data_IF_047441574006
#
_entry.id   IF_047441574006
#
_cell.length_a   1.000
_cell.length_b   1.000
_cell.length_c   1.000
_cell.angle_alpha   90.00
_cell.angle_beta   90.00
_cell.angle_gamma   90.00
#
_symmetry.space_group_name_H-M   'P 1'
#
loop_
_entity.id
_entity.type
_entity.pdbx_description
1 polymer ?
#
# COMPACT_ATOMS: atom_id res chain seq x y z
N UNK A 1 16.20 -5.91 -8.66
CA UNK A 1 14.79 -6.27 -8.30
C UNK A 1 14.25 -5.12 -8.69
N UNK A 2 12.93 -4.74 -9.85
CA UNK A 2 12.50 -3.94 -10.02
C UNK A 2 11.66 -3.15 -8.37
N UNK A 3 11.68 -1.71 -8.26
CA UNK A 3 11.03 -1.53 -7.22
C UNK A 3 9.54 -0.29 -7.96
N UNK A 4 8.36 -1.20 -7.45
CA UNK A 4 7.03 -0.23 -7.71
C UNK A 4 6.62 0.80 -7.12
N UNK A 5 6.48 1.62 -7.68
CA UNK A 5 5.64 2.98 -6.91
C UNK A 5 4.28 2.60 -7.17
N UNK A 6 2.82 2.72 -6.47
CA UNK A 6 1.83 2.70 -6.82
C UNK A 6 1.44 3.92 -6.07
N UNK A 7 0.83 4.91 -7.24
CA UNK A 7 0.35 6.10 -6.94
C UNK A 7 -1.11 6.48 -6.37
N UNK A 8 -1.55 6.54 -4.92
CA UNK A 8 -2.68 6.46 -4.99
C UNK A 8 -3.14 4.98 -3.68
N UNK A 9 -3.44 5.37 -2.62
CA UNK A 9 -4.25 4.35 -1.63
C UNK A 9 -5.77 4.02 -1.99
N UNK A 10 -6.35 4.36 -2.83
CA UNK A 10 -8.21 3.53 -2.76
C UNK A 10 -7.87 2.30 -3.01
N UNK A 11 -9.21 1.70 -3.16
CA UNK A 11 -9.58 0.21 -3.30
C UNK A 11 -8.57 -0.41 -4.56
N UNK A 12 -8.10 0.09 -5.43
CA UNK A 12 -7.90 -0.55 -6.72
C UNK A 12 -6.14 -0.32 -6.77
N UNK A 13 -5.63 0.91 -5.86
CA UNK A 13 -4.67 0.83 -5.78
C UNK A 13 -3.90 -0.11 -4.74
N UNK A 14 -4.55 -0.31 -3.69
CA UNK A 14 -4.29 -1.13 -2.53
C UNK A 14 -4.47 -2.65 -3.42
N UNK A 15 -5.47 -3.22 -3.97
CA UNK A 15 -5.65 -4.14 -4.75
C UNK A 15 -4.46 -4.69 -5.33
N UNK A 16 -4.06 -3.64 -6.06
CA UNK A 16 -2.43 -3.67 -7.03
C UNK A 16 -1.54 -4.08 -6.17
N UNK A 17 -1.11 -3.12 -5.30
CA UNK A 17 -0.12 -3.51 -4.47
C UNK A 17 -0.10 -4.74 -3.67
N UNK A 18 -0.93 -5.39 -3.39
CA UNK A 18 -1.58 -6.73 -2.93
C UNK A 18 -1.07 -8.01 -3.94
N UNK A 19 -1.42 -7.71 -5.00
CA UNK A 19 -1.37 -8.19 -5.92
C UNK A 19 0.00 -8.83 -6.21
N UNK A 20 0.83 -7.49 -6.72
CA UNK A 20 2.44 -7.30 -6.82
C UNK A 20 3.48 -7.71 -5.92
N UNK A 21 3.33 -7.52 -4.61
CA UNK A 21 3.60 -8.28 -3.27
C UNK A 21 3.23 -9.94 -3.78
N UNK A 22 2.11 -10.80 -3.50
CA UNK A 22 2.24 -11.88 -3.83
C UNK A 22 3.10 -12.41 -4.77
N UNK A 23 3.23 -12.01 -5.78
CA UNK A 23 4.33 -12.20 -6.89
C UNK A 23 6.18 -11.88 -6.68
N UNK A 24 6.46 -11.83 -5.57
CA UNK A 24 7.10 -11.73 -4.80
C UNK A 24 8.02 -9.94 -5.00
N UNK A 25 7.23 -9.21 -5.65
CA UNK A 25 7.78 -7.68 -6.07
C UNK A 25 7.91 -6.53 -4.74
N UNK A 26 8.53 -6.25 -4.88
CA UNK A 26 9.18 -5.00 -3.76
C UNK A 26 8.26 -3.56 -4.28
N UNK A 27 7.01 -3.61 -3.68
CA UNK A 27 6.16 -2.31 -3.61
C UNK A 27 5.61 -1.41 -2.69
N UNK A 28 5.72 -0.24 -3.55
CA UNK A 28 5.22 1.17 -2.06
C UNK A 28 4.08 1.56 -2.77
N UNK A 29 3.02 1.51 -1.90
CA UNK A 29 1.80 2.51 -2.03
C UNK A 29 2.48 4.28 -1.81
N UNK A 30 1.97 5.32 -2.27
CA UNK A 30 2.36 6.56 -1.87
C UNK A 30 0.70 7.05 -1.75
N UNK A 31 0.23 7.49 -0.36
CA UNK A 31 -0.57 7.78 -0.03
C UNK A 31 -0.91 9.51 -0.24
N UNK A 32 -1.98 10.19 -0.45
CA UNK A 32 -2.37 11.68 -0.57
C UNK A 32 -1.69 12.32 0.34
N UNK A 33 -1.86 11.56 1.79
CA UNK A 33 -1.06 13.15 3.17
C UNK A 33 -0.39 11.53 3.69
N UNK A 34 -0.12 12.53 5.66
CA UNK A 34 0.55 11.86 5.91
C UNK A 34 0.12 11.10 6.97
N UNK A 35 -1.48 11.61 7.38
CA UNK A 35 -2.12 11.14 8.29
C UNK A 35 -3.50 9.74 6.94
N UNK A 36 -3.50 9.54 6.22
CA UNK A 36 -3.86 8.71 5.28
C UNK A 36 -2.69 7.41 5.38
N UNK A 37 -1.52 7.50 4.84
CA UNK A 37 -0.46 6.74 5.35
C UNK A 37 -0.24 6.03 6.71
N UNK A 38 -0.31 6.95 7.81
CA UNK A 38 -0.52 6.75 9.29
C UNK A 38 -1.61 5.89 9.51
N UNK A 39 -2.74 6.18 8.82
CA UNK A 39 -3.92 4.87 9.11
C UNK A 39 -3.77 4.01 8.56
N UNK A 40 -3.05 3.51 7.46
CA UNK A 40 -3.28 2.43 6.25
C UNK A 40 -2.06 1.65 6.85
N UNK A 41 -0.88 1.94 7.91
CA UNK A 41 -0.17 1.49 9.12
C UNK A 41 -0.71 0.60 9.92
N UNK A 42 -1.22 1.50 10.20
CA UNK A 42 -1.98 1.05 11.88
C UNK A 42 -3.13 0.77 12.12
N UNK A 43 -4.46 1.04 11.13
CA UNK A 43 -5.07 0.15 11.15
C UNK A 43 -5.65 -1.12 10.82
N UNK A 44 -4.57 -1.49 10.32
CA UNK A 44 -4.70 -3.01 9.04
C UNK A 44 -6.01 -2.25 8.12
N UNK A 45 -6.52 -3.49 7.52
CA UNK A 45 -7.40 -3.03 6.61
C UNK A 45 -8.53 -1.82 6.92
N UNK A 46 -8.49 -1.61 5.93
CA UNK A 46 -9.63 -0.77 6.28
C UNK A 46 -10.98 -1.02 6.00
N UNK A 47 -12.13 -1.19 6.97
CA UNK A 47 -13.30 -2.26 6.36
C UNK A 47 -14.29 -2.54 5.04
N UNK A 48 -13.60 -1.30 4.40
CA UNK A 48 -13.79 -1.85 2.66
C UNK A 48 -13.13 -3.30 1.99
N UNK A 49 -12.00 -3.25 2.93
CA UNK A 49 -11.21 -4.26 2.21
C UNK A 49 -10.65 -5.52 3.41
N UNK A 50 -12.06 -5.70 4.39
CA UNK A 50 -11.80 -6.76 5.05
C UNK A 50 -11.43 -7.86 4.47
N UNK A 51 -11.40 -8.54 3.44
CA UNK A 51 -11.13 -10.18 3.05
C UNK A 51 -9.57 -10.20 2.38
N UNK A 52 -8.79 -8.67 2.53
CA UNK A 52 -7.48 -8.92 2.32
C UNK A 52 -6.33 -8.68 3.12
N UNK A 53 -5.47 -9.91 3.51
CA UNK A 53 -4.84 -9.71 4.63
C UNK A 53 -3.42 -8.92 4.13
N UNK A 54 -3.57 -8.05 4.50
CA UNK A 54 -2.11 -7.03 4.13
C UNK A 54 -1.16 -7.82 4.48
N UNK A 55 -0.33 -7.89 3.25
CA UNK A 55 1.00 -8.49 3.45
C UNK A 55 2.11 -6.93 4.08
N UNK A 56 2.91 -7.72 4.69
CA UNK A 56 3.75 -6.98 5.53
C UNK A 56 4.67 -6.36 5.20
N UNK A 57 5.37 -6.72 3.83
CA UNK A 57 6.27 -6.53 2.38
C UNK A 57 5.88 -5.28 1.91
N UNK A 58 3.99 -4.85 1.86
CA UNK A 58 3.90 -3.62 1.45
C UNK A 58 3.88 -2.77 1.93
N UNK A 59 4.59 -1.70 1.65
CA UNK A 59 5.23 -0.13 2.14
C UNK A 59 4.21 0.92 1.83
N UNK A 60 3.90 1.65 2.66
CA UNK A 60 3.23 3.16 2.55
C UNK A 60 4.05 3.77 2.83
N UNK A 61 3.76 5.29 2.16
CA UNK A 61 4.10 6.44 2.58
C UNK A 61 3.27 7.74 1.88
N UNK A 62 3.97 8.79 2.85
CA UNK A 62 3.17 9.96 2.24
C UNK A 62 3.97 11.37 1.26
N UNK A 63 5.38 10.49 1.67
CA UNK A 63 6.21 11.69 0.82
C UNK A 63 6.65 10.51 -0.24
N UNK A 64 7.04 11.55 -1.79
CA UNK A 64 7.08 10.95 -2.74
C UNK A 64 8.79 11.09 -2.83
N UNK A 65 9.44 11.44 -1.70
CA UNK A 65 10.75 11.88 -1.27
C UNK A 65 11.66 11.17 -2.43
N UNK A 66 12.46 12.00 -3.37
CA UNK A 66 13.71 12.03 -3.89
C UNK A 66 14.49 10.62 -3.73
#
# INVERSE_FOLDING_TARGET
MPKIAIIGTTSWGITLGVVLVNKGLQVRLWARTESEAAKLKNAGLNPALSAIIFPTQLSITSSLGE
#
